data_IF_173052105847
#
_entry.id   IF_173052105847
#
_cell.length_a   1.000
_cell.length_b   1.000
_cell.length_c   1.000
_cell.angle_alpha   90.00
_cell.angle_beta   90.00
_cell.angle_gamma   90.00
#
_symmetry.space_group_name_H-M   'P 1'
#
loop_
_entity.id
_entity.type
_entity.pdbx_description
1 polymer ?
#
# COMPACT_ATOMS: atom_id res chain seq x y z
N UNK A 1 22.34 25.68 -19.68
CA UNK A 1 23.30 24.31 -18.59
C UNK A 1 22.24 24.06 -17.33
N UNK A 2 21.85 25.67 -17.24
CA UNK A 2 21.21 25.50 -15.99
C UNK A 2 19.39 24.85 -15.80
N UNK A 3 19.15 25.15 -17.16
CA UNK A 3 17.59 24.41 -17.36
C UNK A 3 17.88 22.97 -16.90
N UNK A 4 18.83 22.08 -17.95
CA UNK A 4 18.62 20.53 -17.78
C UNK A 4 18.89 20.62 -16.54
N UNK A 5 19.81 20.68 -16.03
CA UNK A 5 20.16 20.25 -14.54
C UNK A 5 19.06 20.78 -13.10
N UNK A 6 18.26 21.69 -13.63
CA UNK A 6 17.13 21.91 -12.82
C UNK A 6 15.88 21.02 -12.90
N UNK A 7 15.73 20.73 -14.52
CA UNK A 7 14.49 19.66 -14.75
C UNK A 7 14.80 18.25 -14.35
N UNK A 8 15.83 18.01 -14.58
CA UNK A 8 16.56 16.97 -13.78
C UNK A 8 15.95 17.00 -12.41
N UNK A 9 16.56 17.66 -11.37
CA UNK A 9 16.37 17.52 -10.52
C UNK A 9 15.01 17.88 -9.67
N UNK A 10 14.15 18.25 -10.67
CA UNK A 10 12.40 18.62 -10.28
C UNK A 10 12.30 17.30 -10.72
N UNK A 11 12.50 16.15 -11.85
CA UNK A 11 12.30 14.99 -12.02
C UNK A 11 12.15 14.11 -10.77
N UNK A 12 13.61 13.88 -10.59
CA UNK A 12 14.08 13.24 -9.30
C UNK A 12 13.62 13.36 -7.99
N UNK A 13 13.10 14.88 -7.51
CA UNK A 13 12.31 15.15 -6.41
C UNK A 13 10.66 14.65 -6.84
N UNK A 14 10.61 14.92 -7.87
CA UNK A 14 8.84 14.24 -7.68
C UNK A 14 8.98 12.66 -7.79
N UNK A 15 9.75 12.03 -8.84
CA UNK A 15 9.51 10.81 -8.24
C UNK A 15 10.23 9.91 -6.61
N UNK A 16 10.42 10.75 -6.23
CA UNK A 16 10.99 10.02 -4.72
C UNK A 16 9.89 11.30 -3.62
N UNK A 17 9.30 12.23 -4.10
CA UNK A 17 8.17 12.12 -3.36
C UNK A 17 6.83 11.24 -3.50
N UNK A 18 6.33 11.04 -4.54
CA UNK A 18 4.97 10.45 -5.23
C UNK A 18 5.44 8.64 -5.57
N UNK A 19 6.80 7.78 -5.72
CA UNK A 19 7.26 7.05 -5.74
C UNK A 19 7.71 6.39 -4.78
N UNK A 20 8.41 7.19 -3.64
CA UNK A 20 8.43 6.27 -2.05
C UNK A 20 7.87 6.96 -1.13
N UNK A 21 8.28 8.48 -0.96
CA UNK A 21 7.61 9.17 0.42
C UNK A 21 6.27 9.14 0.47
N UNK A 22 5.13 8.99 -0.74
CA UNK A 22 4.01 9.01 -0.41
C UNK A 22 3.51 7.73 0.07
N UNK A 23 3.48 6.79 -0.86
CA UNK A 23 3.22 5.10 -0.82
C UNK A 23 3.85 4.93 0.67
N UNK A 24 4.95 5.37 1.51
CA UNK A 24 5.46 5.30 2.67
C UNK A 24 4.71 5.62 3.70
N UNK A 25 4.41 6.66 3.31
CA UNK A 25 3.49 7.74 4.61
C UNK A 25 1.98 7.01 4.52
N UNK A 26 1.26 7.08 3.78
CA UNK A 26 0.29 6.51 3.45
C UNK A 26 0.36 4.47 4.12
N UNK A 27 1.50 3.98 3.77
CA UNK A 27 1.87 2.68 4.29
C UNK A 27 1.72 2.67 5.67
N UNK A 28 2.35 3.46 6.26
CA UNK A 28 2.73 3.77 7.77
C UNK A 28 1.43 3.62 8.74
N UNK A 29 0.56 4.80 8.00
CA UNK A 29 -0.41 5.55 8.84
C UNK A 29 -1.69 4.10 8.79
N UNK A 30 -2.00 3.46 7.44
CA UNK A 30 -2.65 2.21 7.31
C UNK A 30 -2.15 1.31 8.47
N UNK A 31 -0.79 1.10 8.49
CA UNK A 31 -0.29 -0.20 9.18
C UNK A 31 -0.78 0.36 10.78
N UNK A 32 -0.35 1.90 11.07
CA UNK A 32 -0.69 2.00 12.54
C UNK A 32 -2.01 2.45 13.12
N UNK A 33 -3.18 2.83 12.16
CA UNK A 33 -4.22 3.20 12.24
C UNK A 33 -5.26 1.99 11.78
N UNK A 34 -4.91 1.35 10.67
CA UNK A 34 -6.11 0.70 10.26
C UNK A 34 -5.54 -1.10 9.98
N UNK A 35 -4.51 -1.40 10.73
CA UNK A 35 -3.49 -2.84 10.36
C UNK A 35 -4.71 -3.77 10.33
N UNK A 36 -5.58 -4.14 10.55
CA UNK A 36 -6.48 -5.42 10.03
C UNK A 36 -6.62 -5.32 8.37
N UNK A 37 -7.07 -4.01 8.17
CA UNK A 37 -7.84 -3.66 6.93
C UNK A 37 -6.37 -3.63 5.83
N UNK A 38 -5.53 -2.61 6.12
CA UNK A 38 -4.37 -2.93 5.49
C UNK A 38 -3.58 -3.52 5.28
N UNK A 39 -3.58 -5.01 6.05
CA UNK A 39 -3.03 -6.30 5.61
C UNK A 39 -4.47 -6.93 5.21
N UNK A 40 -5.37 -6.97 4.73
CA UNK A 40 -6.64 -7.66 4.05
C UNK A 40 -7.83 -7.96 4.52
N UNK A 41 -7.77 -7.84 5.70
CA UNK A 41 -9.12 -7.99 6.53
C UNK A 41 -9.75 -9.75 6.33
N UNK A 42 -8.05 -10.18 6.95
CA UNK A 42 -8.47 -11.67 6.66
C UNK A 42 -9.14 -12.19 8.20
N UNK A 43 -9.67 -13.28 7.42
CA UNK A 43 -10.43 -14.33 8.51
C UNK A 43 -9.49 -15.20 8.45
N UNK A 44 -9.07 -15.62 9.97
CA UNK A 44 -8.79 -17.25 10.11
C UNK A 44 -9.87 -17.96 11.41
N UNK A 45 -9.51 -19.67 10.64
CA UNK A 45 -9.92 -20.63 11.73
C UNK A 45 -9.17 -21.72 11.66
N UNK A 46 -9.28 -22.28 13.02
CA UNK A 46 -8.23 -23.70 13.20
C UNK A 46 -6.15 -22.98 13.37
N UNK A 47 -6.11 -21.71 13.51
CA UNK A 47 -4.90 -20.69 13.00
C UNK A 47 -4.26 -20.59 11.08
N UNK A 48 -5.27 -21.29 10.69
CA UNK A 48 -4.95 -21.35 9.37
C UNK A 48 -6.17 -19.79 8.94
N UNK A 49 -5.13 -19.36 7.63
CA UNK A 49 -6.17 -18.20 7.08
C UNK A 49 -6.94 -19.01 6.06
N UNK A 50 -8.39 -18.65 6.65
CA UNK A 50 -9.80 -19.22 5.56
C UNK A 50 -9.79 -18.45 4.49
N UNK A 51 -9.42 -16.83 4.59
CA UNK A 51 -10.38 -15.99 3.70
C UNK A 51 -10.02 -14.66 3.96
N UNK A 52 -10.95 -13.29 3.51
CA UNK A 52 -10.91 -11.97 3.96
C UNK A 52 -12.46 -12.03 3.73
N UNK A 53 -12.97 -11.15 5.38
CA UNK A 53 -13.96 -10.08 5.16
C UNK A 53 -14.52 -9.64 4.25
N UNK A 54 -13.83 -8.97 3.09
CA UNK A 54 -14.06 -8.52 1.71
C UNK A 54 -14.45 -9.22 0.58
N UNK A 55 -13.56 -10.46 0.97
CA UNK A 55 -13.94 -11.55 -0.76
C UNK A 55 -15.02 -12.29 -0.79
N UNK A 56 -15.99 -12.56 -1.76
CA UNK A 56 -16.52 -13.69 -1.64
C UNK A 56 -16.47 -15.04 -1.76
N UNK A 57 -16.70 -16.23 -1.29
CA UNK A 57 -15.59 -17.46 -2.05
C UNK A 57 -16.76 -17.96 -2.96
N UNK A 58 -16.59 -18.68 -3.46
CA UNK A 58 -17.22 -19.70 -4.60
C UNK A 58 -17.91 -20.80 -3.76
N UNK A 59 -19.21 -21.01 -3.82
CA UNK A 59 -19.56 -22.35 -3.15
C UNK A 59 -20.09 -23.00 -3.85
N UNK A 60 -20.20 -24.63 -4.35
CA UNK A 60 -20.25 -25.26 -5.15
C UNK A 60 -21.55 -26.58 -4.85
N UNK A 61 -21.73 -25.83 -3.51
CA UNK A 61 -23.01 -27.25 -2.75
C UNK A 61 -24.41 -26.20 -2.44
#
# INVERSE_FOLDING_TARGET
MNTIRNSICLTIITMVLCGFLFPLAITLIGQIFFYQQANGSLITYDNRIVGSKLIGQHWTE
#
